data_IF_004473902562
#
_entry.id   IF_004473902562
#
_cell.length_a   1.000
_cell.length_b   1.000
_cell.length_c   1.000
_cell.angle_alpha   90.00
_cell.angle_beta   90.00
_cell.angle_gamma   90.00
#
_symmetry.space_group_name_H-M   'P 1'
#
loop_
_entity.id
_entity.type
_entity.pdbx_description
1 polymer ?
#
# COMPACT_ATOMS: atom_id res chain seq x y z
N UNK A 1 21.85 -20.14 -79.02
CA UNK A 1 20.37 -20.58 -78.57
C UNK A 1 20.93 -20.52 -76.86
N UNK A 2 21.15 -19.52 -76.08
CA UNK A 2 20.04 -18.87 -75.35
C UNK A 2 18.71 -20.37 -74.66
N UNK A 3 18.56 -20.33 -73.18
CA UNK A 3 17.93 -19.33 -72.02
C UNK A 3 18.80 -19.20 -71.22
N UNK A 4 19.08 -18.10 -70.45
CA UNK A 4 18.77 -18.04 -69.06
C UNK A 4 17.88 -18.38 -68.19
N UNK A 5 17.40 -18.94 -66.62
CA UNK A 5 17.01 -17.86 -65.55
C UNK A 5 17.54 -18.33 -64.33
N UNK A 6 18.44 -18.15 -63.27
CA UNK A 6 17.91 -17.28 -62.54
C UNK A 6 16.82 -17.64 -60.74
N UNK A 7 17.73 -17.55 -59.93
CA UNK A 7 17.38 -17.52 -58.93
C UNK A 7 17.52 -17.99 -57.18
N UNK A 8 18.79 -17.79 -56.48
CA UNK A 8 19.53 -16.89 -55.74
C UNK A 8 18.54 -17.14 -54.22
N UNK A 9 19.66 -17.18 -53.40
CA UNK A 9 19.32 -17.51 -51.82
C UNK A 9 18.53 -16.47 -51.25
N UNK A 10 17.49 -16.57 -50.13
CA UNK A 10 17.30 -15.72 -49.11
C UNK A 10 17.48 -16.24 -48.10
N UNK A 11 18.51 -15.92 -47.01
CA UNK A 11 18.35 -15.27 -45.36
C UNK A 11 17.65 -15.64 -45.08
N UNK A 12 16.81 -16.08 -43.69
CA UNK A 12 15.92 -15.74 -43.11
C UNK A 12 16.40 -15.86 -41.66
N UNK A 13 17.09 -15.27 -40.87
CA UNK A 13 17.67 -14.70 -39.22
C UNK A 13 16.33 -15.13 -38.61
N UNK A 14 15.97 -16.48 -37.91
CA UNK A 14 15.29 -16.17 -37.03
C UNK A 14 15.99 -15.57 -35.60
N UNK A 15 16.20 -14.28 -35.92
CA UNK A 15 16.09 -13.59 -34.86
C UNK A 15 16.35 -14.33 -33.31
N UNK A 16 17.23 -14.20 -32.74
CA UNK A 16 17.05 -14.56 -31.29
C UNK A 16 16.48 -13.53 -30.54
N UNK A 17 14.97 -13.75 -30.48
CA UNK A 17 14.78 -12.64 -29.17
C UNK A 17 14.95 -13.19 -27.84
N UNK A 18 16.06 -12.88 -27.24
CA UNK A 18 16.51 -12.25 -25.84
C UNK A 18 15.06 -12.85 -25.07
N UNK A 19 14.86 -13.67 -24.49
CA UNK A 19 13.73 -13.90 -23.43
C UNK A 19 14.68 -12.73 -22.25
N UNK A 20 13.81 -11.96 -21.76
CA UNK A 20 13.98 -11.14 -21.11
C UNK A 20 14.01 -12.36 -19.87
N UNK A 21 15.00 -12.48 -19.47
CA UNK A 21 14.99 -13.35 -17.51
C UNK A 21 13.75 -12.57 -16.32
N UNK A 22 12.70 -12.98 -16.93
CA UNK A 22 11.66 -12.62 -15.58
C UNK A 22 12.08 -13.32 -14.30
N UNK A 23 13.38 -12.40 -13.89
CA UNK A 23 13.36 -12.55 -12.06
C UNK A 23 12.03 -12.23 -11.22
N UNK A 24 11.26 -12.91 -10.86
CA UNK A 24 10.05 -12.59 -9.80
C UNK A 24 9.46 -13.89 -9.74
N UNK A 25 9.79 -14.33 -8.47
CA UNK A 25 9.47 -15.38 -8.16
C UNK A 25 7.98 -15.15 -7.72
N UNK A 26 6.67 -15.22 -8.25
CA UNK A 26 5.18 -15.17 -8.19
C UNK A 26 4.32 -16.27 -8.79
N UNK A 27 4.07 -16.96 -8.00
CA UNK A 27 3.20 -17.98 -9.12
C UNK A 27 1.87 -17.15 -9.74
N UNK A 28 2.06 -17.88 -11.17
CA UNK A 28 1.60 -16.51 -11.59
C UNK A 28 -0.09 -17.07 -11.42
N UNK A 29 -0.73 -17.68 -11.18
CA UNK A 29 -2.35 -18.28 -11.04
C UNK A 29 -2.84 -16.87 -9.22
N UNK A 30 -2.08 -16.50 -8.34
CA UNK A 30 -2.48 -15.63 -7.52
C UNK A 30 -2.79 -14.10 -8.26
N UNK A 31 -1.77 -13.96 -8.51
CA UNK A 31 -1.14 -12.57 -9.22
C UNK A 31 -2.75 -12.65 -10.31
N UNK A 32 -2.27 -13.23 -11.59
CA UNK A 32 -3.74 -13.46 -12.28
C UNK A 32 -4.98 -13.30 -11.79
N UNK A 33 -5.49 -13.96 -10.33
CA UNK A 33 -6.55 -13.79 -9.59
C UNK A 33 -6.94 -11.71 -9.05
N UNK A 34 -5.49 -11.30 -9.04
CA UNK A 34 -6.03 -10.24 -8.39
C UNK A 34 -5.91 -9.20 -9.10
N UNK A 35 -5.32 -10.00 -10.52
CA UNK A 35 -5.41 -8.67 -11.94
C UNK A 35 -6.87 -9.17 -12.64
N UNK A 36 -7.83 -10.21 -12.10
CA UNK A 36 -9.25 -10.42 -12.73
C UNK A 36 -10.25 -9.45 -11.76
N UNK A 37 -9.48 -9.22 -10.85
CA UNK A 37 -10.30 -8.26 -9.68
C UNK A 37 -9.90 -7.08 -9.37
N UNK A 38 -9.03 -6.74 -9.78
CA UNK A 38 -8.46 -4.92 -9.79
C UNK A 38 -7.97 -4.75 -10.85
N UNK A 39 -8.66 -3.71 -11.45
CA UNK A 39 -8.28 -2.76 -12.61
C UNK A 39 -6.57 -2.55 -12.79
N UNK A 40 -5.45 -3.08 -11.40
CA UNK A 40 -4.50 -2.49 -12.07
C UNK A 40 -3.60 -3.46 -10.29
N UNK A 41 -2.41 -4.07 -10.79
CA UNK A 41 -1.85 -5.23 -9.65
C UNK A 41 -0.29 -4.14 -9.80
N UNK A 42 0.35 -3.64 -9.19
CA UNK A 42 1.81 -3.50 -9.28
C UNK A 42 1.94 -4.16 -7.70
N UNK A 43 3.66 -4.11 -7.66
CA UNK A 43 4.45 -4.23 -6.57
C UNK A 43 4.41 -2.57 -5.79
N UNK A 44 4.57 -2.85 -4.76
CA UNK A 44 4.84 -1.59 -4.01
C UNK A 44 5.73 -0.85 -4.20
N UNK A 45 7.17 -0.80 -4.73
CA UNK A 45 7.90 -0.26 -5.40
C UNK A 45 7.54 0.54 -6.59
N UNK A 46 6.79 -0.23 -7.91
CA UNK A 46 6.26 0.44 -8.83
C UNK A 46 5.43 1.10 -8.61
N UNK A 47 4.32 0.99 -7.87
CA UNK A 47 2.99 1.58 -7.17
C UNK A 47 3.75 3.42 -6.89
N UNK A 48 4.73 2.90 -5.98
CA UNK A 48 5.69 4.08 -5.59
C UNK A 48 6.13 5.14 -6.38
N UNK A 49 7.00 4.24 -7.17
CA UNK A 49 7.58 5.19 -8.48
C UNK A 49 6.67 5.83 -9.31
N UNK A 50 5.93 5.35 -9.89
CA UNK A 50 4.52 5.72 -10.66
C UNK A 50 4.05 7.22 -10.03
N UNK A 51 3.92 7.19 -8.61
CA UNK A 51 3.15 8.14 -8.13
C UNK A 51 3.54 9.15 -7.16
N UNK A 52 5.45 8.82 -7.16
CA UNK A 52 6.41 10.02 -7.04
C UNK A 52 6.27 11.25 -8.04
N UNK A 53 6.49 12.56 -7.28
CA UNK A 53 6.38 13.80 -8.47
C UNK A 53 7.61 13.58 -9.35
N UNK A 54 7.65 13.92 -10.48
CA UNK A 54 8.78 14.52 -11.27
C UNK A 54 10.07 14.98 -11.11
N UNK A 55 9.88 15.77 -9.84
CA UNK A 55 11.05 16.48 -8.98
C UNK A 55 11.67 15.67 -8.53
N UNK A 56 11.29 14.29 -7.58
CA UNK A 56 11.71 13.48 -6.71
C UNK A 56 12.75 12.98 -7.20
N UNK A 57 13.83 12.95 -8.37
CA UNK A 57 14.52 12.42 -8.80
C UNK A 57 15.66 11.32 -7.84
N UNK A 58 16.60 12.00 -7.30
CA UNK A 58 17.05 11.74 -6.39
C UNK A 58 16.34 10.19 -5.20
N UNK A 59 15.04 10.63 -4.80
CA UNK A 59 14.12 9.46 -4.00
C UNK A 59 14.08 8.36 -4.85
N UNK A 60 13.47 8.72 -6.16
CA UNK A 60 13.39 8.03 -7.18
C UNK A 60 14.36 6.86 -7.30
N UNK A 61 15.77 7.25 -7.80
CA UNK A 61 16.86 6.28 -7.49
C UNK A 61 17.12 5.64 -6.46
N UNK A 62 17.03 6.41 -5.26
CA UNK A 62 17.03 5.66 -4.24
C UNK A 62 16.26 4.54 -3.80
N UNK A 63 15.27 4.55 -4.34
CA UNK A 63 13.94 3.79 -4.30
C UNK A 63 13.98 2.53 -5.25
N UNK A 64 13.99 2.87 -6.48
CA UNK A 64 14.54 2.30 -7.62
C UNK A 64 16.15 0.82 -7.37
N UNK A 65 17.17 1.64 -6.63
CA UNK A 65 18.27 0.99 -6.55
C UNK A 65 18.16 0.18 -5.03
N UNK A 66 17.28 0.34 -3.82
CA UNK A 66 17.38 -0.33 -2.61
C UNK A 66 16.90 -1.94 -2.65
N UNK A 67 18.16 -2.25 -2.19
CA UNK A 67 18.31 -4.04 -1.91
C UNK A 67 19.07 -4.43 -2.78
N UNK A 68 19.94 -3.61 -3.96
CA UNK A 68 20.93 -4.12 -4.37
C UNK A 68 22.62 -3.70 -4.00
N UNK A 69 22.68 -3.38 -3.09
CA UNK A 69 24.11 -3.36 -2.45
C UNK A 69 24.40 -4.77 -1.49
N UNK A 70 25.34 -5.21 -1.76
CA UNK A 70 25.78 -6.55 -1.02
C UNK A 70 26.12 -6.33 0.61
N UNK A 71 25.80 -5.17 0.75
CA UNK A 71 26.00 -4.74 2.39
C UNK A 71 25.15 -4.23 3.09
N UNK A 72 23.50 -4.02 2.21
CA UNK A 72 22.40 -3.57 2.75
C UNK A 72 22.06 -3.65 4.72
N UNK A 73 21.82 -2.99 5.45
CA UNK A 73 21.56 -3.52 6.94
C UNK A 73 19.87 -3.71 6.90
N UNK A 74 20.11 -4.66 8.21
CA UNK A 74 18.85 -5.32 8.39
C UNK A 74 17.27 -4.34 7.68
N UNK A 75 17.38 -3.22 8.24
CA UNK A 75 16.03 -2.16 8.18
C UNK A 75 16.29 -1.48 6.69
N UNK A 76 17.31 -2.19 5.53
CA UNK A 76 17.15 -1.56 3.91
C UNK A 76 16.98 -2.64 3.47
N UNK A 77 17.26 -4.21 4.05
CA UNK A 77 16.94 -5.22 3.61
C UNK A 77 15.42 -5.24 3.51
N UNK A 78 14.75 -5.48 4.59
CA UNK A 78 13.49 -5.40 5.37
C UNK A 78 12.51 -4.62 4.21
N UNK A 79 12.88 -2.84 4.30
CA UNK A 79 12.55 -2.50 2.91
C UNK A 79 11.93 -2.84 1.42
N UNK A 80 13.72 -3.11 1.44
CA UNK A 80 13.54 -3.73 0.27
C UNK A 80 12.58 -5.44 0.02
N UNK A 81 12.28 -5.97 0.84
CA UNK A 81 11.55 -6.97 0.33
C UNK A 81 10.15 -6.47 0.77
N UNK A 82 10.19 -5.20 1.50
CA UNK A 82 8.44 -4.77 1.75
C UNK A 82 8.26 -4.71 0.43
N UNK A 83 8.87 -3.81 -0.24
CA UNK A 83 8.90 -2.69 -1.69
C UNK A 83 8.74 -3.92 -2.85
N UNK A 84 9.58 -5.13 -2.76
CA UNK A 84 9.51 -6.28 -4.03
C UNK A 84 8.59 -7.14 -4.04
N UNK A 85 8.04 -7.67 -2.63
CA UNK A 85 7.05 -8.34 -2.33
C UNK A 85 5.78 -8.04 -2.42
N UNK A 86 5.60 -7.04 -1.74
CA UNK A 86 4.09 -6.64 -1.14
C UNK A 86 3.37 -6.32 -2.71
N UNK A 87 2.15 -6.21 -2.89
CA UNK A 87 0.90 -6.08 -4.10
C UNK A 87 0.30 -4.92 -3.67
N UNK A 88 0.22 -3.89 -4.24
CA UNK A 88 -0.54 -2.77 -4.53
C UNK A 88 -1.93 -2.98 -5.83
N UNK A 89 -3.21 -3.26 -5.14
CA UNK A 89 -3.93 -3.12 -6.05
C UNK A 89 -4.85 -2.14 -6.28
N UNK A 90 -5.61 -1.90 -7.04
CA UNK A 90 -6.25 -0.49 -6.84
C UNK A 90 -7.72 -1.07 -8.66
N UNK A 91 -8.92 -0.62 -7.50
CA UNK A 91 -10.33 -0.91 -8.12
C UNK A 91 -10.39 -0.52 -9.34
N UNK A 92 -10.60 1.19 -9.44
CA UNK A 92 -10.72 1.49 -10.35
C UNK A 92 -10.15 3.26 -9.98
N UNK A 93 -9.72 3.78 -10.98
CA UNK A 93 -8.67 5.23 -11.55
C UNK A 93 -10.59 5.94 -11.51
N UNK A 94 -11.38 5.63 -10.30
CA UNK A 94 -12.49 7.20 -10.00
C UNK A 94 -12.08 8.33 -10.49
N UNK A 95 -12.75 9.05 -11.48
CA UNK A 95 -12.03 10.04 -11.58
C UNK A 95 -12.41 11.16 -10.54
N UNK A 96 -11.55 12.64 -10.44
CA UNK A 96 -11.42 13.50 -9.85
C UNK A 96 -12.75 13.67 -8.77
N UNK A 97 -12.07 12.70 -7.63
CA UNK A 97 -13.06 12.53 -6.53
C UNK A 97 -12.19 14.19 -5.97
N UNK A 98 -12.83 15.21 -5.87
CA UNK A 98 -12.52 16.83 -4.71
C UNK A 98 -11.48 15.48 -3.50
N UNK A 99 -10.36 16.46 -3.96
CA UNK A 99 -9.32 15.61 -2.90
C UNK A 99 -9.60 16.25 -1.69
N UNK A 100 -10.26 16.34 -0.72
CA UNK A 100 -10.36 17.16 0.87
C UNK A 100 -9.60 16.84 1.71
N UNK A 101 -8.65 15.27 1.36
CA UNK A 101 -7.96 14.54 2.43
C UNK A 101 -6.86 15.17 2.98
N UNK A 102 -6.28 15.71 2.21
CA UNK A 102 -5.00 16.40 2.59
C UNK A 102 -5.34 17.80 3.93
N UNK A 103 -6.76 18.40 3.29
CA UNK A 103 -6.88 19.38 4.06
C UNK A 103 -7.54 18.83 5.43
N UNK A 104 -8.11 17.78 5.29
CA UNK A 104 -8.54 16.87 6.32
C UNK A 104 -7.54 16.11 6.87
N UNK A 105 -6.46 15.83 6.67
CA UNK A 105 -5.19 15.50 7.42
C UNK A 105 -4.63 16.39 8.28
N UNK A 106 -4.73 17.74 7.84
CA UNK A 106 -4.07 18.70 8.13
C UNK A 106 -4.70 19.43 9.55
N UNK A 107 -6.32 19.12 9.23
CA UNK A 107 -6.99 19.65 10.72
C UNK A 107 -7.32 18.38 11.66
N UNK A 108 -6.79 17.37 11.12
CA UNK A 108 -6.78 15.82 11.87
C UNK A 108 -5.42 15.95 12.85
N UNK A 109 -4.67 16.15 12.44
CA UNK A 109 -2.69 16.27 12.70
C UNK A 109 -2.90 17.35 13.97
N UNK A 110 -3.50 18.45 13.59
CA UNK A 110 -3.55 19.50 14.71
C UNK A 110 -3.08 20.48 13.97
N UNK A 111 -1.77 20.08 12.59
CA UNK A 111 -0.82 20.73 12.26
C UNK A 111 -1.32 22.11 11.56
N UNK A 112 -2.16 22.83 12.09
CA UNK A 112 -2.47 23.84 11.59
C UNK A 112 -2.18 25.29 11.61
N UNK A 113 -1.34 25.49 13.18
CA UNK A 113 -0.50 26.89 13.07
C UNK A 113 0.70 26.60 14.02
N UNK A 114 1.00 25.49 13.76
CA UNK A 114 2.97 25.33 14.77
C UNK A 114 3.80 25.68 12.82
N UNK A 115 4.13 27.03 12.50
CA UNK A 115 5.22 27.20 12.34
C UNK A 115 6.64 27.16 12.56
N UNK A 116 6.81 25.75 13.21
CA UNK A 116 7.83 25.04 13.79
C UNK A 116 8.38 24.05 12.86
N UNK A 117 8.79 24.21 11.03
CA UNK A 117 9.66 23.81 10.79
C UNK A 117 10.62 22.45 11.76
N UNK A 118 10.23 21.62 12.51
CA UNK A 118 10.78 20.80 12.88
C UNK A 118 11.65 19.67 11.65
N UNK A 119 12.58 20.35 11.17
CA UNK A 119 13.84 20.15 10.67
C UNK A 119 14.03 18.49 11.08
N UNK A 120 14.04 17.17 11.07
CA UNK A 120 14.90 16.17 11.21
C UNK A 120 14.32 15.59 13.30
N UNK A 121 13.11 14.97 13.21
CA UNK A 121 12.74 14.20 13.69
C UNK A 121 13.48 12.24 13.36
N UNK A 122 13.94 12.27 12.36
CA UNK A 122 14.24 11.12 11.56
C UNK A 122 13.19 10.30 11.51
N UNK A 123 13.71 8.94 11.99
CA UNK A 123 13.11 7.45 12.57
C UNK A 123 11.84 7.94 13.21
N UNK A 124 11.69 8.48 13.99
CA UNK A 124 11.39 8.63 15.78
C UNK A 124 9.87 9.26 14.74
N UNK A 125 9.85 10.53 14.14
CA UNK A 125 9.40 11.07 13.56
C UNK A 125 8.23 10.54 12.40
N UNK A 126 9.10 9.47 11.74
CA UNK A 126 8.05 8.92 11.54
C UNK A 126 7.35 7.60 11.61
N UNK A 127 7.71 7.27 12.67
CA UNK A 127 6.70 6.42 13.72
C UNK A 127 5.42 6.93 14.00
N UNK A 128 5.72 7.79 14.58
CA UNK A 128 4.69 9.16 15.70
C UNK A 128 3.82 9.35 14.37
N UNK A 129 4.49 9.62 13.16
CA UNK A 129 3.23 10.15 11.74
C UNK A 129 2.87 9.37 11.28
N UNK A 130 3.45 8.20 11.40
CA UNK A 130 2.70 6.50 10.55
C UNK A 130 1.39 6.30 11.32
N UNK A 131 1.34 6.26 12.66
CA UNK A 131 0.92 6.11 13.87
C UNK A 131 -0.74 6.56 13.38
N UNK A 132 -0.79 8.43 13.58
CA UNK A 132 -1.29 9.31 13.46
C UNK A 132 -1.97 9.33 11.87
N UNK A 133 -1.33 8.69 10.74
CA UNK A 133 -1.96 8.64 9.53
C UNK A 133 -3.00 7.24 9.48
N UNK A 134 -2.62 6.47 10.41
CA UNK A 134 -3.36 4.85 10.24
C UNK A 134 -4.79 5.23 11.13
N UNK A 135 -4.58 6.27 12.15
CA UNK A 135 -5.35 6.69 12.71
C UNK A 135 -6.59 7.74 12.26
N UNK A 136 -5.84 8.29 11.46
CA UNK A 136 -6.71 9.45 10.67
C UNK A 136 -7.32 8.62 9.10
N UNK A 137 -6.87 7.43 8.84
CA UNK A 137 -7.33 6.52 7.96
C UNK A 137 -8.29 6.14 8.54
N UNK A 138 -8.23 5.26 9.42
CA UNK A 138 -9.27 4.71 9.89
C UNK A 138 -11.00 6.04 10.46
N UNK A 139 -10.80 6.64 11.01
CA UNK A 139 -11.22 7.90 11.20
C UNK A 139 -11.96 8.61 9.97
N UNK A 140 -11.19 8.77 8.83
CA UNK A 140 -11.86 9.19 7.65
C UNK A 140 -12.63 8.24 6.96
N UNK A 141 -12.28 6.90 7.05
CA UNK A 141 -12.97 5.66 6.42
C UNK A 141 -14.79 5.58 7.34
N UNK A 142 -14.80 5.59 8.34
CA UNK A 142 -15.86 6.11 9.46
C UNK A 142 -16.63 7.51 8.70
N UNK A 143 -16.17 8.47 8.76
CA UNK A 143 -16.41 9.84 8.73
C UNK A 143 -16.96 9.77 7.31
N UNK A 144 -16.95 8.77 6.44
CA UNK A 144 -17.32 8.72 5.19
C UNK A 144 -19.11 7.91 5.29
N UNK A 145 -18.90 6.65 6.00
CA UNK A 145 -19.95 6.30 6.13
C UNK A 145 -21.42 6.90 6.76
N UNK A 146 -22.15 7.69 6.12
CA UNK A 146 -22.93 8.02 6.00
C UNK A 146 -24.40 7.26 7.07
N UNK A 147 -24.11 5.42 6.64
CA UNK A 147 -25.20 5.21 7.49
C UNK A 147 -25.07 5.29 8.54
N UNK A 148 -26.21 5.17 9.70
CA UNK A 148 -25.88 4.90 10.92
C UNK A 148 -25.80 3.48 11.35
N UNK A 149 -24.51 2.73 12.44
CA UNK A 149 -25.17 1.65 12.81
C UNK A 149 -24.02 1.02 11.96
N UNK A 150 -23.50 1.38 10.57
CA UNK A 150 -23.10 0.53 9.48
C UNK A 150 -21.58 0.80 9.86
N UNK A 151 -20.53 0.11 9.57
CA UNK A 151 -19.38 -0.11 9.22
C UNK A 151 -18.68 -0.06 7.69
N UNK A 152 -17.64 0.71 7.76
CA UNK A 152 -17.13 0.68 6.59
C UNK A 152 -16.54 -0.83 6.09
N UNK A 153 -16.54 -1.37 5.07
CA UNK A 153 -16.35 -2.83 4.59
C UNK A 153 -14.59 -2.39 4.23
N UNK A 154 -13.89 -2.23 5.36
CA UNK A 154 -12.29 -2.11 5.12
C UNK A 154 -11.79 -2.75 6.36
N UNK A 155 -10.39 -3.41 6.32
CA UNK A 155 -9.83 -4.06 6.97
C UNK A 155 -9.12 -3.50 8.28
N UNK A 156 -8.74 -1.68 8.02
CA UNK A 156 -8.44 -1.23 8.72
C UNK A 156 -9.55 -0.62 10.35
N UNK A 157 -10.53 -0.86 9.34
CA UNK A 157 -11.81 -0.77 10.56
C UNK A 157 -12.47 -1.78 11.49
N UNK A 158 -11.82 -2.92 10.76
CA UNK A 158 -12.44 -4.23 11.75
C UNK A 158 -11.67 -3.72 13.04
N UNK A 159 -12.81 -4.63 14.52
CA UNK A 159 -12.25 -4.42 15.72
C UNK A 159 -12.71 -2.88 16.22
N UNK A 160 -13.47 -1.64 14.96
CA UNK A 160 -14.00 -0.64 15.93
C UNK A 160 -15.02 -0.15 15.58
N UNK A 161 -15.90 0.51 16.84
CA UNK A 161 -16.90 1.23 16.97
C UNK A 161 -17.17 2.55 17.02
N UNK A 162 -18.43 3.10 16.31
CA UNK A 162 -18.47 4.68 16.53
C UNK A 162 -19.68 4.51 18.11
N UNK A 163 -19.13 5.48 18.88
CA UNK A 163 -19.75 6.08 19.75
C UNK A 163 -18.61 6.11 21.23
N UNK A 164 -18.74 6.14 22.43
CA UNK A 164 -18.27 6.51 23.78
C UNK A 164 -18.27 4.77 23.88
N UNK A 165 -17.10 4.26 24.10
CA UNK A 165 -16.99 3.32 24.96
C UNK A 165 -17.51 3.05 25.77
N UNK A 166 -17.60 1.46 26.48
CA UNK A 166 -17.41 1.41 27.60
C UNK A 166 -16.46 1.63 28.53
N UNK A 167 -16.68 2.65 29.93
CA UNK A 167 -15.48 3.10 30.60
C UNK A 167 -14.34 2.76 30.64
N UNK A 168 -12.92 3.42 29.95
CA UNK A 168 -11.55 3.13 30.25
C UNK A 168 -11.26 2.01 30.42
N UNK A 169 -11.19 1.28 29.34
CA UNK A 169 -9.73 0.33 28.95
C UNK A 169 -9.29 0.76 27.71
N UNK A 170 -7.96 0.93 27.76
CA UNK A 170 -7.46 1.70 26.94
C UNK A 170 -6.93 0.51 25.08
N UNK A 171 -6.85 1.76 24.19
CA UNK A 171 -6.54 1.26 23.13
C UNK A 171 -7.03 2.46 22.23
N UNK A 172 -6.15 2.91 21.44
CA UNK A 172 -5.98 4.23 20.42
C UNK A 172 -7.21 5.03 20.36
N UNK A 173 -7.18 6.16 20.89
CA UNK A 173 -7.90 7.45 21.03
C UNK A 173 -8.23 8.18 19.49
N UNK A 174 -8.69 6.80 18.12
CA UNK A 174 -9.52 7.82 17.31
C UNK A 174 -10.23 8.56 17.63
N UNK A 175 -11.18 9.80 17.60
CA UNK A 175 -11.83 10.66 17.58
C UNK A 175 -13.25 9.87 17.26
N UNK A 176 -13.79 9.88 18.56
CA UNK A 176 -15.85 9.36 18.29
C UNK A 176 -15.56 7.83 17.86
N UNK A 177 -14.73 7.28 18.42
CA UNK A 177 -14.50 5.76 17.85
C UNK A 177 -13.86 4.95 19.08
N UNK A 178 -14.10 4.14 19.07
CA UNK A 178 -13.44 2.78 20.47
C UNK A 178 -13.43 1.67 19.69
N UNK A 179 -12.20 0.77 20.35
CA UNK A 179 -11.93 -0.05 19.83
C UNK A 179 -12.42 -1.20 20.78
N UNK A 180 -13.22 -2.39 19.96
CA UNK A 180 -13.83 -3.33 20.71
C UNK A 180 -12.79 -4.53 21.31
N UNK A 181 -11.85 -4.69 19.66
CA UNK A 181 -11.09 -5.91 19.96
C UNK A 181 -10.01 -5.56 18.96
N UNK A 182 -8.35 -5.60 19.41
CA UNK A 182 -7.12 -5.03 18.82
C UNK A 182 -7.26 -5.67 17.52
N UNK A 183 -7.00 -5.37 16.25
CA UNK A 183 -7.17 -5.14 14.62
C UNK A 183 -5.50 -5.68 14.72
N UNK A 184 -5.18 -6.34 13.58
CA UNK A 184 -3.82 -7.22 13.34
C UNK A 184 -3.14 -6.39 12.77
N UNK A 185 -4.38 -6.22 11.82
CA UNK A 185 -3.73 -4.96 10.68
C UNK A 185 -3.24 -3.77 10.96
N UNK A 186 -4.30 -3.21 11.55
CA UNK A 186 -3.80 -1.80 12.39
C UNK A 186 -2.00 -1.76 13.25
N UNK A 187 -2.51 -2.97 13.99
CA UNK A 187 -1.14 -3.15 14.90
C UNK A 187 0.19 -2.82 13.87
N UNK A 188 0.32 -4.16 12.80
CA UNK A 188 1.21 -4.12 11.76
C UNK A 188 1.13 -2.84 11.11
N UNK A 189 0.39 -2.16 10.82
CA UNK A 189 0.94 -0.83 9.88
C UNK A 189 1.81 0.18 10.75
N UNK A 190 1.49 0.34 12.00
CA UNK A 190 2.44 0.72 13.02
C UNK A 190 4.13 0.36 13.48
N UNK A 191 4.42 -0.72 12.96
CA UNK A 191 5.42 -1.62 13.18
C UNK A 191 6.35 -1.63 12.28
N UNK A 192 7.64 -1.85 11.73
CA UNK A 192 8.32 -2.04 10.84
C UNK A 192 8.04 -3.16 9.58
N UNK A 193 7.94 -2.56 8.77
CA UNK A 193 8.49 -1.57 8.20
C UNK A 193 7.89 -0.06 7.87
N UNK A 194 6.66 -0.27 7.83
CA UNK A 194 5.98 1.30 7.47
C UNK A 194 6.27 2.49 7.69
N UNK A 195 6.95 2.64 9.16
CA UNK A 195 7.56 3.81 9.51
C UNK A 195 8.60 4.33 8.73
N UNK A 196 9.86 3.26 8.57
CA UNK A 196 10.40 3.26 7.46
C UNK A 196 10.51 3.78 6.04
N UNK A 197 9.58 3.24 5.33
CA UNK A 197 8.99 3.14 4.56
C UNK A 197 8.29 4.85 4.26
N UNK A 198 7.79 5.45 5.29
CA UNK A 198 7.25 6.93 5.61
C UNK A 198 8.21 7.81 5.49
N UNK A 199 8.99 7.19 6.23
CA UNK A 199 10.84 8.11 6.57
C UNK A 199 11.12 8.40 4.93
N UNK A 200 11.64 6.80 4.31
CA UNK A 200 12.13 7.01 2.48
C UNK A 200 11.23 7.78 1.52
N UNK A 201 9.75 7.60 1.78
CA UNK A 201 9.23 9.12 1.11
C UNK A 201 9.28 10.64 1.67
N UNK A 202 9.98 10.79 2.41
CA UNK A 202 10.10 12.05 2.50
C UNK A 202 8.77 13.15 2.89
N UNK A 203 9.15 14.36 2.55
CA UNK A 203 8.42 15.24 2.16
C UNK A 203 6.33 15.30 1.82
N UNK A 204 6.36 14.63 0.92
CA UNK A 204 5.34 14.06 0.93
C UNK A 204 4.51 12.33 1.04
N UNK A 205 5.46 12.16 2.04
CA UNK A 205 5.11 10.66 2.21
C UNK A 205 3.96 10.62 2.97
N UNK A 206 3.37 11.56 3.79
CA UNK A 206 2.00 11.30 4.44
C UNK A 206 1.37 11.03 3.65
N UNK A 207 0.74 12.27 2.15
CA UNK A 207 -0.10 12.25 1.26
C UNK A 207 -0.35 11.05 0.67
N UNK A 208 1.21 10.45 0.33
CA UNK A 208 1.05 9.24 -0.23
C UNK A 208 0.44 8.14 0.44
N UNK A 209 0.69 7.73 1.82
CA UNK A 209 0.21 6.55 2.28
C UNK A 209 -0.77 6.65 3.05
N UNK A 210 -1.54 8.12 2.78
CA UNK A 210 -2.91 8.39 3.31
C UNK A 210 -3.67 7.78 1.90
N UNK A 211 -3.13 8.30 0.75
CA UNK A 211 -3.35 8.24 -0.82
C UNK A 211 -3.50 6.24 -0.54
N UNK A 212 -2.45 5.60 -0.57
CA UNK A 212 -2.07 4.22 -0.18
C UNK A 212 -3.31 3.39 0.18
N UNK A 213 -3.15 4.11 1.75
CA UNK A 213 -4.43 3.14 2.67
C UNK A 213 -5.93 3.32 2.81
N UNK A 214 -5.85 4.34 2.01
CA UNK A 214 -7.66 4.75 1.72
C UNK A 214 -7.69 3.88 0.24
N UNK A 215 -7.13 4.11 -0.56
CA UNK A 215 -7.86 3.82 -2.13
C UNK A 215 -7.19 2.43 -2.74
N UNK A 216 -6.07 1.56 -2.37
CA UNK A 216 -5.65 0.55 -2.38
C UNK A 216 -5.84 -0.64 -1.62
N UNK A 217 -5.46 -1.65 -2.05
CA UNK A 217 -5.63 -3.08 -1.27
C UNK A 217 -4.17 -3.25 -1.30
N UNK A 218 -3.85 -3.50 -0.20
CA UNK A 218 -2.20 -3.90 0.10
C UNK A 218 -2.14 -5.63 0.50
N UNK A 219 -1.39 -6.21 -0.19
CA UNK A 219 -1.17 -7.78 0.20
C UNK A 219 0.72 -8.04 0.52
N UNK A 220 0.77 -8.65 1.49
CA UNK A 220 1.93 -8.19 2.15
C UNK A 220 2.22 -10.07 1.81
N UNK A 221 3.71 -10.27 1.28
CA UNK A 221 4.06 -12.23 1.35
C UNK A 221 4.24 -12.44 2.76
N UNK A 222 3.76 -13.59 3.23
CA UNK A 222 4.24 -14.45 3.90
C UNK A 222 5.25 -15.26 4.11
N UNK A 223 5.89 -15.47 5.04
CA UNK A 223 7.44 -16.41 4.80
C UNK A 223 6.80 -17.83 5.05
N UNK A 224 5.94 -17.85 5.23
CA UNK A 224 5.36 -19.32 5.79
C UNK A 224 4.45 -19.68 4.21
N UNK A 225 5.26 -20.57 3.87
CA UNK A 225 4.55 -21.73 2.38
C UNK A 225 4.41 -20.70 1.16
N UNK A 226 4.72 -21.17 0.04
CA UNK A 226 5.31 -21.00 -0.92
C UNK A 226 3.87 -19.48 -1.70
N UNK A 227 4.48 -18.04 -2.12
CA UNK A 227 3.70 -17.05 -2.41
C UNK A 227 2.41 -17.08 -1.45
N UNK A 228 2.74 -16.98 -0.57
CA UNK A 228 1.22 -16.68 0.45
C UNK A 228 1.22 -15.26 0.86
N UNK A 229 0.25 -14.70 0.39
CA UNK A 229 -0.45 -13.40 0.75
C UNK A 229 -1.64 -12.87 1.47
N UNK A 230 -1.33 -12.38 2.22
CA UNK A 230 -2.16 -11.69 3.45
C UNK A 230 -2.44 -10.53 2.81
N UNK A 231 -3.72 -9.78 3.01
CA UNK A 231 -4.32 -8.15 2.87
C UNK A 231 -4.23 -7.98 3.99
N UNK A 232 -3.52 -6.50 3.53
CA UNK A 232 -2.76 -5.96 5.37
C UNK A 232 -4.03 -4.53 5.29
N UNK A 233 -4.04 -4.24 4.07
CA UNK A 233 -5.41 -2.98 4.31
C UNK A 233 -6.31 -3.07 2.24
N UNK A 234 -7.32 -2.09 2.65
CA UNK A 234 -8.39 -2.56 1.31
C UNK A 234 -9.72 -2.44 1.68
N UNK A 235 -10.94 -2.75 0.62
CA UNK A 235 -11.53 -3.26 1.07
C UNK A 235 -12.11 -4.68 0.98
N UNK A 236 -12.49 -4.91 2.24
CA UNK A 236 -12.64 -6.36 2.32
C UNK A 236 -13.58 -6.94 0.99
N UNK A 237 -12.99 -7.84 0.02
CA UNK A 237 -13.83 -8.24 -1.04
C UNK A 237 -15.09 -8.81 -0.83
N UNK A 238 -15.92 -8.60 -1.94
CA UNK A 238 -17.40 -8.96 -1.34
C UNK A 238 -17.96 -10.61 -1.30
N UNK A 239 -16.59 -11.13 -1.75
CA UNK A 239 -16.35 -12.79 -1.64
C UNK A 239 -15.93 -13.67 -0.21
N UNK A 240 -15.23 -12.53 0.52
CA UNK A 240 -14.94 -13.25 1.70
C UNK A 240 -15.94 -13.11 3.14
N UNK A 241 -16.20 -14.56 3.00
CA UNK A 241 -17.37 -14.86 3.62
C UNK A 241 -17.17 -13.69 5.44
N UNK A 242 -18.25 -13.16 5.66
CA UNK A 242 -18.69 -12.20 6.28
C UNK A 242 -18.40 -13.01 8.04
N UNK A 243 -17.39 -13.00 8.47
CA UNK A 243 -17.90 -13.43 9.85
C UNK A 243 -18.44 -12.31 10.76
N UNK A 244 -19.60 -13.19 10.33
CA UNK A 244 -20.34 -12.01 11.49
C UNK A 244 -20.84 -13.11 12.88
N UNK A 245 -20.17 -12.74 14.04
CA UNK A 245 -19.45 -13.42 15.31
C UNK A 245 -21.30 -13.32 15.73
N UNK A 246 -22.27 -12.82 14.93
CA UNK A 246 -23.73 -12.38 15.87
C UNK A 246 -24.41 -12.94 15.13
N UNK A 247 -24.51 -14.46 14.21
CA UNK A 247 -25.58 -15.09 13.78
C UNK A 247 -26.31 -16.31 14.37
N UNK A 248 -25.79 -16.05 15.52
CA UNK A 248 -26.40 -17.16 16.42
C UNK A 248 -26.94 -16.11 18.27
N UNK A 249 -28.01 -16.39 18.10
CA UNK A 249 -28.97 -15.70 19.13
C UNK A 249 -30.42 -15.93 18.51
#
# INVERSE_FOLDING_TARGET
MALNSKRKNGHNDASICKKQKISGSDTPVRRDLLERSYARVATLREHILSHLPRSSRLRRKKIASLGQNEGAGDVETQLAHLLDTSLVCTHQLEGQREDTRWEQWLSFSQKGDESHVTLSDGLSGSIYSQSEIVDFVIWLLFSRELKAGKRPKHLLCDGFRRGTGPGEQGGVIVPGLFSLYPNSNVKALREAPWPQLLALLGKSGEKMMIDLLIDCSIYVAIKAGFHNYEQRSGQIPSWFPHLDPHSQS
#
